data_IF_184238588175
#
_entry.id   IF_184238588175
#
_cell.length_a   1.000
_cell.length_b   1.000
_cell.length_c   1.000
_cell.angle_alpha   90.00
_cell.angle_beta   90.00
_cell.angle_gamma   90.00
#
_symmetry.space_group_name_H-M   'P 1'
#
loop_
_entity.id
_entity.type
_entity.pdbx_description
1 polymer ?
#
# COMPACT_ATOMS: atom_id res chain seq x y z
N UNK A 1 20.46 5.90 -18.58
CA UNK A 1 18.48 5.28 -19.01
C UNK A 1 18.22 4.27 -18.14
N UNK A 2 19.24 3.33 -17.39
CA UNK A 2 18.56 2.06 -17.05
C UNK A 2 18.46 2.86 -15.14
N UNK A 3 19.25 3.44 -14.80
CA UNK A 3 18.77 4.25 -13.49
C UNK A 3 17.29 4.80 -13.29
N UNK A 4 16.70 5.74 -14.35
CA UNK A 4 15.85 6.51 -14.52
C UNK A 4 14.45 5.91 -14.66
N UNK A 5 14.99 4.62 -15.46
CA UNK A 5 13.40 3.79 -16.13
C UNK A 5 13.31 3.09 -14.46
N UNK A 6 14.46 2.16 -13.70
CA UNK A 6 13.99 1.76 -11.83
C UNK A 6 13.66 2.84 -11.67
N UNK A 7 14.21 4.07 -10.80
CA UNK A 7 13.54 4.40 -10.19
C UNK A 7 11.84 4.83 -10.22
N UNK A 8 11.27 4.97 -11.75
CA UNK A 8 10.31 5.76 -11.91
C UNK A 8 9.15 4.22 -11.80
N UNK A 9 9.60 3.18 -11.83
CA UNK A 9 9.12 1.52 -11.19
C UNK A 9 8.80 1.92 -9.93
N UNK A 10 10.12 1.64 -9.07
CA UNK A 10 10.18 1.98 -8.00
C UNK A 10 9.06 2.59 -7.14
N UNK A 11 8.66 4.15 -7.75
CA UNK A 11 8.11 5.14 -7.78
C UNK A 11 6.67 4.79 -8.01
N UNK A 12 6.22 3.58 -8.35
CA UNK A 12 5.01 3.15 -9.34
C UNK A 12 4.42 2.21 -8.04
N UNK A 13 5.38 1.35 -7.82
CA UNK A 13 4.96 0.00 -7.42
C UNK A 13 5.01 0.09 -5.77
N UNK A 14 6.56 0.79 -5.01
CA UNK A 14 6.80 1.02 -3.78
C UNK A 14 5.60 1.63 -3.11
N UNK A 15 4.94 2.61 -3.13
CA UNK A 15 3.96 3.34 -2.75
C UNK A 15 2.60 2.69 -2.78
N UNK A 16 2.05 2.01 -3.14
CA UNK A 16 1.15 0.89 -3.43
C UNK A 16 1.62 -0.19 -2.11
N UNK A 17 2.59 -1.23 -2.61
CA UNK A 17 2.58 -2.46 -1.97
C UNK A 17 3.14 -2.07 -0.86
N UNK A 18 4.18 -1.44 -0.45
CA UNK A 18 5.31 -1.37 0.60
C UNK A 18 3.59 -0.82 2.28
N UNK A 19 2.31 -0.75 2.07
CA UNK A 19 1.74 -0.83 3.27
C UNK A 19 1.17 -1.69 3.07
N UNK A 20 0.92 -2.76 2.36
CA UNK A 20 0.58 -4.18 2.41
C UNK A 20 1.74 -4.99 3.28
N UNK A 21 2.82 -4.97 2.76
CA UNK A 21 3.71 -5.28 3.20
C UNK A 21 4.14 -5.72 4.44
N UNK A 22 4.63 -4.45 4.98
CA UNK A 22 4.52 -3.70 6.69
C UNK A 22 3.58 -3.92 7.73
N UNK A 23 2.10 -3.89 6.91
CA UNK A 23 0.96 -4.29 7.61
C UNK A 23 1.00 -5.70 7.93
N UNK A 24 1.24 -6.80 7.01
CA UNK A 24 1.17 -8.00 6.91
C UNK A 24 2.63 -8.67 8.01
N UNK A 25 3.65 -8.02 8.19
CA UNK A 25 4.85 -7.91 8.79
C UNK A 25 4.58 -7.64 10.26
N UNK A 26 4.11 -6.79 10.43
CA UNK A 26 3.79 -5.84 11.84
C UNK A 26 2.53 -6.90 12.28
N UNK A 27 1.28 -7.92 11.89
CA UNK A 27 0.31 -8.73 12.13
C UNK A 27 1.17 -10.38 12.56
N UNK A 28 1.89 -10.26 11.54
CA UNK A 28 3.01 -11.46 11.79
C UNK A 28 3.85 -11.37 13.32
N UNK A 29 4.03 -9.88 13.47
CA UNK A 29 5.71 -9.82 14.77
C UNK A 29 4.34 -9.47 16.08
N UNK A 30 3.03 -9.38 15.31
CA UNK A 30 1.98 -9.19 17.21
C UNK A 30 1.16 -10.85 17.02
N UNK A 31 1.21 -11.66 16.06
CA UNK A 31 0.69 -13.11 16.37
C UNK A 31 1.25 -13.62 17.57
N UNK A 32 1.83 -13.52 18.51
CA UNK A 32 1.80 -14.63 19.27
C UNK A 32 1.06 -13.55 20.97
N UNK A 33 0.43 -12.56 20.41
CA UNK A 33 -0.12 -11.35 21.48
C UNK A 33 -1.54 -11.15 20.82
N UNK A 34 -2.00 -12.27 19.73
CA UNK A 34 -3.49 -12.11 19.07
C UNK A 34 -3.91 -13.42 19.76
N UNK A 35 -5.52 -13.33 19.70
CA UNK A 35 -6.37 -14.00 19.47
C UNK A 35 -6.20 -14.51 18.16
N UNK A 36 -6.71 -16.11 18.35
CA UNK A 36 -6.79 -16.73 17.07
C UNK A 36 -8.08 -17.48 17.07
N UNK A 37 -9.41 -17.12 16.54
CA UNK A 37 -9.51 -15.94 15.81
C UNK A 37 -9.60 -14.58 15.70
N UNK A 38 -9.14 -13.85 15.15
CA UNK A 38 -9.71 -12.21 15.23
C UNK A 38 -10.96 -11.84 15.06
N UNK A 39 -11.42 -10.74 15.94
CA UNK A 39 -12.67 -9.90 15.35
C UNK A 39 -12.58 -9.11 14.19
N UNK A 40 -12.71 -8.96 13.49
CA UNK A 40 -12.51 -7.91 12.07
C UNK A 40 -13.62 -7.30 11.54
N UNK A 41 -15.60 -7.64 12.08
CA UNK A 41 -16.30 -6.85 11.63
C UNK A 41 -16.61 -6.88 10.54
N UNK A 42 -15.98 -7.21 9.44
CA UNK A 42 -16.48 -8.04 7.83
C UNK A 42 -15.96 -9.66 8.29
N UNK A 43 -16.66 -10.33 7.61
CA UNK A 43 -16.55 -11.59 6.39
C UNK A 43 -16.29 -11.50 5.24
N UNK A 44 -15.65 -12.31 4.72
CA UNK A 44 -15.43 -12.75 3.07
C UNK A 44 -16.90 -12.99 2.65
N UNK A 45 -17.76 -13.50 3.49
CA UNK A 45 -19.07 -14.66 2.84
C UNK A 45 -20.31 -13.04 3.07
N UNK A 46 -20.10 -12.25 4.08
CA UNK A 46 -20.76 -10.61 4.38
C UNK A 46 -21.57 -10.91 5.27
N UNK A 47 -21.03 -12.02 6.28
CA UNK A 47 -21.68 -12.17 7.59
C UNK A 47 -21.23 -11.11 8.55
N UNK A 48 -22.07 -10.74 9.21
CA UNK A 48 -22.30 -9.99 10.34
C UNK A 48 -21.37 -9.97 11.74
N UNK A 49 -21.11 -11.98 11.83
CA UNK A 49 -20.52 -12.03 13.12
C UNK A 49 -19.12 -12.76 12.39
N UNK A 50 -18.25 -11.35 12.42
CA UNK A 50 -16.96 -11.62 11.39
C UNK A 50 -15.80 -12.39 12.28
N UNK A 51 -15.38 -13.77 12.72
CA UNK A 51 -13.93 -13.79 13.04
C UNK A 51 -13.02 -14.03 11.90
N UNK A 52 -12.28 -14.00 11.83
CA UNK A 52 -10.89 -14.07 10.83
C UNK A 52 -9.94 -15.02 11.55
N UNK A 53 -9.65 -16.13 10.73
CA UNK A 53 -8.00 -16.74 11.13
C UNK A 53 -6.69 -15.58 11.32
N UNK A 54 -6.37 -15.85 12.09
CA UNK A 54 -4.93 -15.02 12.08
C UNK A 54 -3.94 -14.97 10.70
N UNK A 55 -4.13 -16.09 10.23
CA UNK A 55 -3.25 -16.31 9.34
C UNK A 55 -4.09 -15.35 7.47
N UNK A 56 -5.76 -15.15 7.61
CA UNK A 56 -6.21 -14.50 6.45
C UNK A 56 -5.81 -12.85 7.08
N UNK A 57 -5.93 -12.38 8.23
CA UNK A 57 -5.71 -11.12 8.42
C UNK A 57 -3.81 -10.92 8.11
N UNK A 58 -3.55 -11.98 8.55
CA UNK A 58 -1.70 -11.76 8.12
C UNK A 58 -1.60 -11.40 6.05
N UNK A 59 -2.48 -12.34 5.73
CA UNK A 59 -2.28 -11.94 4.54
C UNK A 59 -3.04 -11.37 3.48
N UNK A 60 -3.91 -10.60 4.67
CA UNK A 60 -5.12 -9.68 3.64
C UNK A 60 -4.24 -8.15 3.39
N UNK A 61 -3.67 -7.18 3.98
CA UNK A 61 -2.98 -6.24 3.81
C UNK A 61 -2.35 -6.11 2.42
N UNK A 62 -1.65 -7.51 2.56
CA UNK A 62 -0.23 -7.56 1.24
C UNK A 62 -1.34 -8.11 0.39
N UNK A 63 -2.17 -8.68 0.17
CA UNK A 63 -3.05 -9.47 -1.03
C UNK A 63 -4.05 -8.12 -1.42
N UNK A 64 -4.15 -7.49 -0.83
CA UNK A 64 -4.85 -6.27 -1.28
C UNK A 64 -4.05 -5.49 -1.63
N UNK A 65 -3.07 -5.20 -1.35
CA UNK A 65 -2.09 -3.92 -1.87
C UNK A 65 -1.65 -4.70 -3.16
N UNK A 66 -1.23 -6.18 -3.10
CA UNK A 66 -0.88 -6.82 -4.20
C UNK A 66 -1.92 -6.68 -5.23
N UNK A 67 -3.45 -6.60 -5.17
CA UNK A 67 -4.21 -6.45 -6.25
C UNK A 67 -4.23 -5.14 -6.86
N UNK A 68 -4.07 -4.02 -5.83
CA UNK A 68 -4.25 -2.89 -6.63
C UNK A 68 -2.37 -2.35 -6.88
N UNK A 69 -1.60 -3.33 -6.86
CA UNK A 69 -0.26 -2.72 -7.86
C UNK A 69 -0.58 -3.48 -8.75
N UNK A 70 -1.27 -4.52 -9.00
CA UNK A 70 -1.05 -5.32 -10.14
C UNK A 70 -2.33 -4.54 -11.09
N UNK A 71 -2.75 -3.95 -10.41
CA UNK A 71 -4.20 -3.48 -11.51
C UNK A 71 -3.62 -2.12 -11.74
N UNK A 72 -2.95 -1.03 -10.63
CA UNK A 72 -2.41 0.41 -11.45
C UNK A 72 -1.40 0.57 -11.82
N UNK A 73 -0.20 -0.94 -11.65
CA UNK A 73 1.13 -0.54 -12.22
C UNK A 73 1.61 -0.60 -13.47
N UNK A 74 0.86 -1.69 -14.46
CA UNK A 74 0.35 -2.31 -15.90
C UNK A 74 0.22 -0.45 -16.62
N UNK A 75 -0.46 0.19 -15.95
CA UNK A 75 -1.60 1.33 -16.77
C UNK A 75 0.16 2.59 -16.32
N UNK A 76 0.78 2.17 -15.38
CA UNK A 76 1.80 3.20 -14.69
C UNK A 76 3.07 2.82 -15.83
N UNK A 77 3.10 1.62 -16.19
CA UNK A 77 4.00 1.03 -17.41
C UNK A 77 3.80 1.57 -18.78
N UNK A 78 2.51 1.61 -19.11
CA UNK A 78 2.15 1.96 -20.64
C UNK A 78 2.57 3.45 -20.56
N UNK A 79 2.64 4.51 -19.72
CA UNK A 79 3.16 5.32 -20.62
C UNK A 79 4.43 5.86 -20.06
N UNK A 80 5.27 5.03 -19.07
CA UNK A 80 6.67 5.24 -20.00
C UNK A 80 6.87 4.89 -21.26
N UNK A 81 6.03 3.97 -21.78
CA UNK A 81 5.42 4.11 -23.30
C UNK A 81 5.30 5.04 -23.98
N UNK A 82 5.01 6.26 -23.30
CA UNK A 82 4.30 7.49 -24.32
C UNK A 82 2.82 7.26 -24.32
N UNK A 83 1.88 6.14 -23.91
CA UNK A 83 0.41 6.05 -24.50
C UNK A 83 -0.59 6.65 -23.74
N UNK A 84 -0.19 7.29 -22.50
CA UNK A 84 -1.28 8.39 -21.66
C UNK A 84 -0.10 9.61 -21.29
N UNK A 85 -1.38 10.24 -20.16
CA UNK A 85 -0.50 11.59 -19.62
C UNK A 85 0.34 11.21 -18.37
N UNK A 86 1.43 11.97 -18.03
CA UNK A 86 1.68 11.67 -16.79
C UNK A 86 1.00 11.92 -15.29
N UNK A 87 0.18 13.36 -15.64
CA UNK A 87 -0.98 13.19 -14.50
C UNK A 87 -2.23 11.93 -14.41
N UNK A 88 -2.19 11.68 -15.23
CA UNK A 88 -3.19 10.50 -15.10
C UNK A 88 -2.66 9.50 -14.25
N UNK A 89 -1.39 9.32 -14.68
CA UNK A 89 -0.74 7.67 -13.75
C UNK A 89 -0.21 8.67 -12.25
N UNK A 90 0.07 9.43 -12.02
CA UNK A 90 0.58 10.09 -11.10
C UNK A 90 -0.95 9.97 -9.95
N UNK A 91 -1.70 10.39 -10.75
CA UNK A 91 -2.90 10.07 -9.70
C UNK A 91 -3.45 9.10 -9.38
N UNK A 92 -3.73 8.23 -10.54
CA UNK A 92 -3.50 6.40 -10.24
C UNK A 92 -2.69 5.78 -8.86
N UNK A 93 -1.62 6.25 -9.41
CA UNK A 93 -0.19 5.75 -8.03
C UNK A 93 -0.72 6.30 -6.61
N UNK A 94 -1.60 7.93 -6.63
CA UNK A 94 -1.63 7.96 -5.37
C UNK A 94 -2.94 7.84 -4.75
N UNK A 95 -4.43 7.33 -5.75
CA UNK A 95 -4.86 6.92 -5.27
C UNK A 95 -4.98 5.77 -4.49
N UNK A 96 -4.37 4.10 -5.73
CA UNK A 96 -3.89 3.05 -5.07
C UNK A 96 -2.83 2.95 -3.49
N UNK A 97 -1.75 3.95 -3.54
CA UNK A 97 -1.52 4.09 -2.24
C UNK A 97 -2.21 4.54 -0.94
N UNK A 98 -2.86 5.75 -1.50
CA UNK A 98 -3.82 6.51 -0.55
C UNK A 98 -4.67 4.58 -0.03
N UNK A 99 -5.38 4.52 -0.78
CA UNK A 99 -5.99 3.44 -0.50
C UNK A 99 -5.64 2.12 -0.02
N UNK A 100 -4.80 1.53 -0.14
CA UNK A 100 -3.79 0.93 0.47
C UNK A 100 -3.26 0.95 1.94
N UNK A 101 -2.70 2.50 2.02
CA UNK A 101 -2.12 2.88 3.21
C UNK A 101 -3.51 2.88 4.40
N UNK A 102 -4.52 3.65 4.06
CA UNK A 102 -6.06 3.52 4.65
C UNK A 102 -6.20 2.16 4.87
N UNK A 103 -6.37 1.35 4.11
CA UNK A 103 -7.15 -0.12 4.44
C UNK A 103 -6.25 -0.56 5.89
N UNK A 104 -4.50 -0.58 5.26
CA UNK A 104 -3.88 -1.10 6.33
C UNK A 104 -3.86 -0.49 7.36
N UNK A 105 -4.02 0.81 7.79
CA UNK A 105 -3.86 1.33 8.77
C UNK A 105 -5.33 1.13 9.80
N UNK A 106 -6.25 1.29 8.94
CA UNK A 106 -7.34 0.92 9.69
C UNK A 106 -7.44 -0.21 10.05
N UNK A 107 -6.83 -1.56 9.21
CA UNK A 107 -6.83 -3.47 9.83
C UNK A 107 -5.39 -3.35 11.24
N UNK A 108 -4.90 -2.60 11.03
CA UNK A 108 -3.89 -2.39 12.56
C UNK A 108 -4.47 -1.43 13.25
N UNK A 109 -5.31 -0.83 13.27
CA UNK A 109 -6.17 -0.10 14.44
C UNK A 109 -6.67 -1.18 15.22
N UNK A 110 -7.78 -1.75 14.33
CA UNK A 110 -8.53 -2.96 15.04
C UNK A 110 -7.44 -4.23 15.67
N UNK A 111 -6.40 -4.29 14.79
CA UNK A 111 -5.52 -5.94 15.11
C UNK A 111 -5.44 -4.94 17.13
N UNK A 112 -4.48 -3.89 16.79
CA UNK A 112 -3.80 -3.36 18.18
C UNK A 112 -4.72 -2.97 19.23
N UNK A 113 -6.16 -2.72 18.88
CA UNK A 113 -6.77 -2.67 20.18
C UNK A 113 -7.28 -4.19 20.63
N UNK A 114 -7.00 -5.22 19.51
CA UNK A 114 -7.58 -7.11 20.21
C UNK A 114 -5.92 -7.62 21.35
N UNK A 115 -4.77 -6.94 20.86
CA UNK A 115 -3.86 -7.52 21.97
C UNK A 115 -3.87 -6.98 23.03
N UNK A 116 -3.80 -8.32 23.65
CA UNK A 116 -3.36 -8.28 25.37
C UNK A 116 -4.53 -8.62 25.96
N UNK A 117 -5.78 -8.87 25.37
CA UNK A 117 -7.11 -9.07 25.71
C UNK A 117 -7.48 -9.90 27.08
N UNK A 118 -6.14 -10.98 27.42
CA UNK A 118 -5.83 -11.39 28.20
C UNK A 118 -5.08 -10.94 29.23
N UNK A 119 -6.02 -10.37 30.10
CA UNK A 119 -4.97 -9.92 31.22
C UNK A 119 -3.81 -8.42 31.25
N UNK A 120 -4.58 -7.82 30.42
CA UNK A 120 -4.10 -6.34 30.63
C UNK A 120 -5.14 -5.24 30.76
N UNK A 121 -4.83 -4.29 31.65
CA UNK A 121 -6.03 -3.14 31.89
C UNK A 121 -5.95 -2.21 30.88
N UNK A 122 -5.12 -2.53 29.64
CA UNK A 122 -4.98 -0.66 28.70
C UNK A 122 -5.06 -1.74 27.65
N UNK A 123 -5.79 -0.88 26.92
CA UNK A 123 -5.70 -1.59 25.11
C UNK A 123 -4.50 -0.72 24.69
N UNK A 124 -4.40 -1.15 23.09
CA UNK A 124 -3.06 -0.74 22.85
C UNK A 124 -3.05 0.90 21.90
N UNK A 125 -2.45 1.49 22.26
CA UNK A 125 -3.04 3.22 21.68
C UNK A 125 -2.67 2.27 20.14
N UNK A 126 -4.34 3.37 19.25
CA UNK A 126 -4.25 3.15 17.80
C UNK A 126 -3.45 4.93 17.26
N UNK A 127 -2.96 5.57 18.39
CA UNK A 127 -2.10 6.94 17.87
C UNK A 127 -1.01 7.24 17.05
N UNK A 128 -0.03 5.83 17.41
CA UNK A 128 1.06 5.69 16.59
C UNK A 128 0.25 5.22 15.26
N UNK A 129 -0.54 4.19 15.23
CA UNK A 129 -0.75 3.96 13.76
C UNK A 129 -1.33 4.55 12.80
N UNK A 130 -2.31 5.07 13.48
CA UNK A 130 -2.81 6.73 12.83
C UNK A 130 -1.60 7.86 12.03
N UNK A 131 -1.05 7.78 12.83
CA UNK A 131 0.04 9.01 12.51
C UNK A 131 0.98 8.16 11.21
N UNK A 132 1.54 6.74 11.88
CA UNK A 132 2.26 6.39 10.80
C UNK A 132 1.24 6.03 9.43
N UNK A 133 0.14 5.98 9.20
CA UNK A 133 -0.87 5.90 7.49
C UNK A 133 -0.80 7.45 7.69
N UNK A 134 -0.66 8.55 7.99
CA UNK A 134 -0.72 10.01 7.83
C UNK A 134 0.44 10.25 7.13
N UNK A 135 1.72 10.03 8.06
CA UNK A 135 3.13 10.49 7.36
C UNK A 135 3.23 9.81 5.60
N UNK A 136 2.67 8.11 5.38
CA UNK A 136 2.76 7.10 4.39
C UNK A 136 2.13 7.93 3.62
N UNK A 137 0.57 8.72 3.66
CA UNK A 137 -0.45 9.35 3.20
C UNK A 137 0.66 10.30 2.13
N UNK A 138 1.49 11.40 3.09
CA UNK A 138 2.39 12.64 2.72
C UNK A 138 3.65 11.57 1.49
N UNK A 139 4.21 11.07 2.24
CA UNK A 139 4.98 10.24 1.24
C UNK A 139 4.71 9.67 0.14
N UNK A 140 3.37 9.05 -0.11
CA UNK A 140 2.69 8.94 -1.38
C UNK A 140 2.80 10.35 -2.17
N UNK A 141 2.16 11.25 -1.89
CA UNK A 141 1.77 12.68 -2.44
C UNK A 141 3.43 12.88 -3.00
N UNK A 142 4.52 12.82 -2.02
CA UNK A 142 6.10 13.24 -2.72
C UNK A 142 6.60 12.24 -4.07
N UNK A 143 6.13 11.05 -3.38
CA UNK A 143 6.46 9.72 -4.79
C UNK A 143 5.46 10.42 -5.92
N UNK A 144 4.64 10.74 -6.15
CA UNK A 144 3.81 10.65 -7.02
C UNK A 144 4.09 12.21 -7.43
N UNK A 145 4.69 13.19 -6.75
CA UNK A 145 5.22 14.51 -7.62
C UNK A 145 6.29 14.24 -7.93
N UNK A 146 7.68 13.85 -7.37
CA UNK A 146 8.45 13.43 -8.18
C UNK A 146 8.00 12.83 -9.61
N UNK A 147 7.19 11.49 -9.37
CA UNK A 147 7.45 10.52 -10.79
C UNK A 147 6.55 12.09 -11.94
N UNK A 148 5.70 12.45 -11.56
CA UNK A 148 5.17 13.60 -12.68
C UNK A 148 6.36 14.33 -13.32
N UNK A 149 7.23 14.70 -12.13
CA UNK A 149 8.99 15.61 -13.14
C UNK A 149 9.72 14.82 -13.79
N UNK A 150 9.79 13.05 -13.76
CA UNK A 150 10.51 12.44 -13.84
C UNK A 150 10.34 11.58 -15.11
N UNK A 151 8.67 11.31 -15.70
CA UNK A 151 8.03 11.02 -16.94
C UNK A 151 8.56 11.97 -18.56
N UNK A 152 8.36 12.98 -18.36
CA UNK A 152 9.16 13.71 -19.74
C UNK A 152 10.66 13.70 -19.50
N UNK A 153 11.32 13.57 -18.71
CA UNK A 153 12.71 13.12 -18.96
C UNK A 153 12.86 11.94 -19.44
N UNK A 154 12.12 11.45 -18.74
CA UNK A 154 12.06 9.48 -19.33
C UNK A 154 11.74 9.48 -20.84
N UNK A 155 10.68 10.59 -21.00
CA UNK A 155 10.30 10.18 -22.88
C UNK A 155 11.73 10.66 -23.68
N UNK A 156 12.31 12.58 -23.57
CA UNK A 156 13.31 12.97 -23.81
C UNK A 156 14.28 11.74 -24.02
N UNK A 157 15.02 11.22 -23.07
CA UNK A 157 15.99 10.27 -23.47
C UNK A 157 15.63 9.51 -24.18
N UNK A 158 14.31 8.89 -24.30
CA UNK A 158 13.96 8.05 -25.44
C UNK A 158 13.50 8.22 -26.86
N UNK A 159 13.31 9.61 -27.31
CA UNK A 159 13.26 10.15 -28.37
C UNK A 159 14.59 10.32 -28.73
N UNK A 160 15.78 10.63 -28.29
CA UNK A 160 17.40 10.75 -28.85
C UNK A 160 17.88 9.26 -28.83
N UNK A 161 17.37 8.12 -28.52
CA UNK A 161 17.77 6.83 -29.34
C UNK A 161 17.07 6.33 -30.17
N UNK A 162 16.00 6.90 -30.75
CA UNK A 162 15.70 6.41 -31.77
C UNK A 162 16.43 6.94 -33.16
N UNK A 163 17.28 5.91 -33.88
CA UNK A 163 17.57 5.84 -34.96
C UNK A 163 16.44 6.60 -36.18
N UNK A 164 17.00 7.52 -36.94
CA UNK A 164 15.77 7.78 -37.85
C UNK A 164 16.05 6.86 -39.05
#
# INVERSE_FOLDING_TARGET
>A
MAALARTARLLVIVPILAPGIIGSLLVLLWSGSLPDPLVTQWDFDGSASSFQPLVAVILFPLGFSALFTLVMAPTAFLVIRGKHEASTVATQVATGAGISAATTTLLLSTVVMQRGLEGQTWAGSVLPILIAGGIWIILAILATSRLRRLIPKLRAARASQRPQ
#
